data_IF_678459706258
#
_entry.id   IF_678459706258
#
_cell.length_a   1.000
_cell.length_b   1.000
_cell.length_c   1.000
_cell.angle_alpha   90.00
_cell.angle_beta   90.00
_cell.angle_gamma   90.00
#
_symmetry.space_group_name_H-M   'P 1'
#
loop_
_entity.id
_entity.type
_entity.pdbx_description
1 polymer ?
#
# COMPACT_ATOMS: atom_id res chain seq x y z
N UNK A 1 -11.57 8.60 31.79
CA UNK A 1 -11.48 7.85 30.78
C UNK A 1 -11.92 6.35 30.45
N UNK A 2 -13.25 6.27 29.82
CA UNK A 2 -13.62 4.65 29.76
C UNK A 2 -12.25 4.05 29.01
N UNK A 3 -11.86 3.03 29.10
CA UNK A 3 -11.27 1.81 28.30
C UNK A 3 -11.48 1.76 27.31
N UNK A 4 -10.54 1.93 26.27
CA UNK A 4 -11.13 2.00 24.70
C UNK A 4 -11.91 0.08 23.97
N UNK A 5 -12.07 -0.65 24.68
CA UNK A 5 -13.07 -1.65 24.58
C UNK A 5 -14.25 -1.77 24.95
N UNK A 6 -14.94 -0.82 25.35
CA UNK A 6 -16.13 -0.80 25.25
C UNK A 6 -17.30 -0.48 24.09
N UNK A 7 -16.52 0.03 23.16
CA UNK A 7 -17.28 -0.17 21.92
C UNK A 7 -16.53 -0.13 20.52
N UNK A 8 -15.73 -0.97 20.23
CA UNK A 8 -15.06 -1.58 19.03
C UNK A 8 -16.30 -2.09 18.05
N UNK A 9 -15.92 -1.94 17.05
CA UNK A 9 -16.83 -2.13 15.57
C UNK A 9 -16.73 -3.62 15.79
N UNK A 10 -18.02 -4.56 15.63
CA UNK A 10 -18.19 -6.19 14.99
C UNK A 10 -17.12 -5.95 14.15
N UNK A 11 -16.83 -7.28 13.28
CA UNK A 11 -15.63 -7.51 12.29
C UNK A 11 -17.24 -7.16 10.91
N UNK A 12 -18.19 -7.49 11.21
CA UNK A 12 -19.46 -7.70 10.10
C UNK A 12 -19.95 -5.88 10.14
N UNK A 13 -19.31 -5.10 11.11
CA UNK A 13 -20.07 -3.57 10.84
C UNK A 13 -18.94 -2.91 9.70
N UNK A 14 -17.50 -3.35 10.49
CA UNK A 14 -16.31 -2.74 9.60
C UNK A 14 -16.66 -3.40 7.99
N UNK A 15 -16.69 -4.53 7.51
CA UNK A 15 -17.19 -4.96 6.28
C UNK A 15 -18.02 -4.19 5.82
N UNK A 16 -19.48 -3.99 6.23
CA UNK A 16 -20.45 -3.03 5.68
C UNK A 16 -20.15 -2.03 5.45
N UNK A 17 -18.97 -1.48 6.57
CA UNK A 17 -19.30 0.37 6.30
C UNK A 17 -18.13 0.34 5.19
N UNK A 18 -16.92 -0.36 4.57
CA UNK A 18 -15.98 -0.95 3.66
C UNK A 18 -16.89 -1.10 2.74
N UNK A 19 -17.84 -1.83 2.46
CA UNK A 19 -18.74 -2.12 1.02
C UNK A 19 -19.23 -0.88 0.76
N UNK A 20 -20.02 0.14 1.74
CA UNK A 20 -20.74 1.19 1.58
C UNK A 20 -19.45 2.23 0.84
N UNK A 21 -18.29 2.13 1.26
CA UNK A 21 -17.29 2.87 0.85
C UNK A 21 -16.77 2.75 -0.78
N UNK A 22 -17.11 1.41 -0.94
CA UNK A 22 -16.82 1.33 -2.23
C UNK A 22 -17.47 1.81 -3.26
N UNK A 23 -18.92 1.41 -2.68
CA UNK A 23 -19.84 2.05 -3.61
C UNK A 23 -19.95 3.24 -3.76
N UNK A 24 -19.86 3.99 -2.82
CA UNK A 24 -19.59 5.04 -2.80
C UNK A 24 -18.28 5.94 -3.57
N UNK A 25 -16.97 5.21 -3.55
CA UNK A 25 -16.21 5.36 -4.79
C UNK A 25 -16.22 5.24 -6.41
N UNK A 26 -17.24 4.02 -6.54
CA UNK A 26 -17.89 3.75 -7.72
C UNK A 26 -18.25 4.87 -8.11
N UNK A 27 -19.65 5.56 -7.68
CA UNK A 27 -20.61 6.29 -7.85
C UNK A 27 -20.12 7.74 -8.08
N UNK A 28 -18.95 8.10 -7.47
CA UNK A 28 -17.99 9.22 -7.56
C UNK A 28 -17.51 9.01 -8.88
N UNK A 29 -17.00 7.79 -9.43
CA UNK A 29 -16.04 7.45 -10.45
C UNK A 29 -16.59 7.22 -11.47
N UNK A 30 -18.41 7.98 -11.30
CA UNK A 30 -19.61 7.62 -12.69
C UNK A 30 -19.70 6.28 -13.08
N UNK A 31 -20.02 5.80 -12.19
CA UNK A 31 -19.68 4.00 -12.58
C UNK A 31 -18.67 3.04 -12.67
N UNK A 32 -17.60 3.67 -12.88
CA UNK A 32 -16.12 3.26 -13.30
C UNK A 32 -15.46 2.48 -12.36
N UNK A 33 -15.33 1.48 -12.79
CA UNK A 33 -14.62 0.43 -11.85
C UNK A 33 -12.91 0.03 -12.40
N UNK A 34 -12.66 1.07 -13.76
CA UNK A 34 -11.53 0.83 -14.60
C UNK A 34 -10.11 0.97 -12.86
N UNK A 35 -9.26 -0.02 -13.09
CA UNK A 35 -8.08 0.38 -11.69
C UNK A 35 -7.17 1.74 -12.28
N UNK A 36 -6.95 2.34 -11.30
CA UNK A 36 -5.95 3.50 -11.60
C UNK A 36 -4.37 3.26 -11.18
N UNK A 37 -3.78 3.39 -11.92
CA UNK A 37 -1.96 2.79 -11.51
C UNK A 37 -1.45 3.49 -10.25
N UNK A 38 -1.69 2.82 -9.12
CA UNK A 38 -1.09 4.06 -8.02
C UNK A 38 0.68 4.17 -8.38
N UNK A 39 1.30 5.37 -7.67
CA UNK A 39 2.68 5.85 -7.78
C UNK A 39 3.39 5.43 -7.18
N UNK A 40 4.68 5.36 -7.19
CA UNK A 40 5.58 5.03 -6.58
C UNK A 40 5.19 5.50 -4.84
N UNK A 41 5.78 4.76 -4.01
CA UNK A 41 5.37 5.06 -2.91
C UNK A 41 6.65 6.19 -2.19
N UNK A 42 6.48 6.97 -1.74
CA UNK A 42 7.44 7.93 -1.34
C UNK A 42 7.61 8.20 0.16
N UNK A 43 8.12 7.77 1.17
CA UNK A 43 8.27 7.98 2.90
C UNK A 43 8.13 8.99 2.96
N UNK A 44 6.61 9.58 3.64
CA UNK A 44 6.66 10.87 3.97
C UNK A 44 7.50 10.74 5.53
N UNK A 45 8.09 12.16 5.68
CA UNK A 45 9.23 12.23 6.79
C UNK A 45 8.53 13.98 7.17
N UNK A 46 8.40 13.99 8.62
CA UNK A 46 7.34 15.54 9.08
C UNK A 46 8.20 15.15 10.90
N UNK A 47 8.13 16.24 11.25
CA UNK A 47 8.40 17.31 10.77
C UNK A 47 10.00 17.30 10.35
N UNK A 48 10.34 18.54 8.94
CA UNK A 48 11.73 18.32 8.80
C UNK A 48 12.14 19.19 9.61
N UNK A 49 13.75 18.94 9.51
CA UNK A 49 14.76 19.75 10.36
C UNK A 49 14.50 21.06 10.44
N UNK A 50 14.21 21.63 11.40
CA UNK A 50 14.42 23.29 11.39
C UNK A 50 15.67 23.63 11.41
N UNK A 51 15.36 24.93 10.35
CA UNK A 51 16.55 25.24 9.48
C UNK A 51 16.75 26.36 10.43
N UNK A 52 16.32 27.13 11.77
CA UNK A 52 16.88 27.63 12.45
C UNK A 52 17.68 27.25 13.92
N UNK A 53 17.50 25.74 13.74
CA UNK A 53 18.36 25.22 14.98
C UNK A 53 19.95 24.84 13.88
N UNK A 54 20.23 25.41 12.90
CA UNK A 54 21.73 25.22 11.74
C UNK A 54 22.68 26.81 12.08
N UNK A 55 21.77 27.64 12.46
CA UNK A 55 21.93 28.87 12.62
C UNK A 55 21.76 29.09 14.01
N UNK A 56 21.82 28.45 14.79
CA UNK A 56 21.54 29.05 16.44
C UNK A 56 20.82 29.99 16.63
N UNK A 57 19.42 30.39 15.43
CA UNK A 57 18.53 31.43 16.26
C UNK A 57 17.88 31.60 17.85
N UNK A 58 18.01 32.42 18.33
CA UNK A 58 17.64 32.14 19.79
C UNK A 58 16.27 32.87 20.11
N UNK A 59 15.95 32.01 20.89
CA UNK A 59 14.05 32.03 20.84
C UNK A 59 13.84 33.81 20.70
N UNK A 60 14.86 34.77 21.41
CA UNK A 60 14.43 35.77 21.43
C UNK A 60 14.49 36.85 20.17
N UNK A 61 14.88 36.55 19.39
CA UNK A 61 15.05 37.14 17.63
C UNK A 61 13.50 36.62 16.91
N UNK A 62 12.75 36.10 17.49
CA UNK A 62 11.46 35.65 16.43
C UNK A 62 10.16 36.78 17.35
N UNK A 63 10.43 38.06 16.61
CA UNK A 63 10.06 39.71 17.14
C UNK A 63 8.43 39.90 16.12
N UNK A 64 8.53 38.95 14.78
CA UNK A 64 7.66 40.01 14.21
C UNK A 64 6.51 38.50 13.91
N UNK A 65 5.24 38.98 13.14
CA UNK A 65 4.67 38.55 12.65
C UNK A 65 4.20 38.11 10.97
N UNK A 66 4.12 37.29 10.56
CA UNK A 66 3.15 37.26 8.92
C UNK A 66 1.90 35.96 8.87
N UNK A 67 1.60 35.51 7.80
CA UNK A 67 0.80 34.78 7.33
C UNK A 67 1.12 34.41 6.01
N UNK A 68 0.69 33.22 5.59
CA UNK A 68 0.45 32.77 4.38
C UNK A 68 -0.58 31.66 4.59
N UNK A 69 -1.11 31.96 2.94
CA UNK A 69 -2.17 31.25 2.68
C UNK A 69 -1.79 29.58 2.24
N UNK A 70 -2.08 28.80 2.45
CA UNK A 70 -2.27 27.30 1.20
C UNK A 70 -3.79 26.66 1.75
N UNK A 71 -4.29 26.29 0.23
CA UNK A 71 -5.52 25.29 0.05
C UNK A 71 -6.55 25.77 1.01
N UNK A 72 -6.72 27.63 0.96
CA UNK A 72 -7.94 27.74 1.72
C UNK A 72 -7.73 28.28 2.75
N UNK A 73 -6.58 27.92 4.01
CA UNK A 73 -6.08 27.97 4.91
C UNK A 73 -5.51 29.16 5.07
N UNK A 74 -5.36 30.05 6.15
CA UNK A 74 -4.45 30.77 6.79
C UNK A 74 -3.70 30.41 8.16
N UNK A 75 -2.39 30.55 8.03
CA UNK A 75 -1.25 30.04 8.64
C UNK A 75 -0.65 31.00 9.20
N UNK A 76 -0.30 31.60 10.30
CA UNK A 76 0.00 32.50 11.25
C UNK A 76 1.48 32.23 11.39
N UNK A 77 2.62 32.69 10.88
CA UNK A 77 3.84 32.65 11.13
C UNK A 77 4.72 33.60 12.21
N UNK A 78 5.05 33.32 12.90
CA UNK A 78 6.78 33.99 13.58
C UNK A 78 7.87 34.04 12.68
N UNK A 79 8.53 35.34 12.87
CA UNK A 79 9.25 35.95 11.77
C UNK A 79 10.91 36.24 12.98
N UNK A 80 12.02 36.07 12.35
CA UNK A 80 13.22 36.64 13.24
C UNK A 80 13.92 37.31 11.59
N UNK A 81 14.61 38.39 11.96
CA UNK A 81 15.43 38.99 11.19
C UNK A 81 16.55 38.82 12.06
N UNK A 82 17.60 38.28 11.08
CA UNK A 82 19.21 37.94 11.22
C UNK A 82 19.87 38.63 10.71
N UNK A 83 21.24 39.07 10.99
CA UNK A 83 22.36 38.73 9.96
C UNK A 83 22.48 38.07 8.76
N UNK A 84 21.84 36.43 9.09
CA UNK A 84 22.03 34.92 7.82
C UNK A 84 20.39 35.10 7.12
N UNK A 85 19.69 36.61 7.65
CA UNK A 85 18.16 35.95 6.52
C UNK A 85 16.79 36.24 7.32
N UNK A 86 16.05 35.82 6.39
CA UNK A 86 14.89 36.30 7.41
C UNK A 86 14.33 34.64 7.85
N UNK A 87 13.91 34.54 9.11
CA UNK A 87 13.38 32.87 9.13
C UNK A 87 12.03 32.86 9.52
N UNK A 88 11.62 31.75 8.86
CA UNK A 88 9.78 31.96 9.40
C UNK A 88 9.55 30.58 10.38
N UNK A 89 8.67 30.69 11.02
CA UNK A 89 8.45 29.37 11.34
C UNK A 89 6.76 29.20 12.05
N UNK A 90 6.04 28.25 11.13
CA UNK A 90 4.90 27.69 11.14
C UNK A 90 4.79 27.02 12.68
N UNK A 91 3.91 27.29 13.35
CA UNK A 91 3.95 26.10 14.66
C UNK A 91 2.55 25.08 14.76
N UNK A 92 1.75 25.77 13.62
CA UNK A 92 0.33 24.86 13.18
C UNK A 92 1.10 23.68 12.05
N UNK A 93 2.19 23.71 11.95
CA UNK A 93 2.51 23.13 10.34
C UNK A 93 3.65 22.16 11.01
N UNK A 94 4.31 22.87 11.75
CA UNK A 94 5.50 22.18 12.49
C UNK A 94 6.66 22.42 11.79
N UNK A 95 7.01 23.22 10.76
CA UNK A 95 7.82 23.79 10.05
C UNK A 95 8.31 25.12 10.10
N UNK A 96 9.88 24.91 9.07
CA UNK A 96 10.62 26.46 9.28
C UNK A 96 11.18 26.64 7.95
N UNK A 97 10.78 27.74 7.31
CA UNK A 97 11.76 28.36 6.34
C UNK A 97 12.97 29.56 6.49
N UNK A 98 13.68 29.77 5.55
CA UNK A 98 14.48 30.86 5.50
C UNK A 98 14.84 31.50 4.30
N UNK A 99 14.76 32.89 3.91
CA UNK A 99 14.94 33.40 3.01
C UNK A 99 15.61 34.73 3.26
N UNK A 100 15.88 35.19 1.91
CA UNK A 100 16.44 36.71 2.00
C UNK A 100 15.47 37.93 2.47
N UNK A 101 14.33 37.57 1.91
CA UNK A 101 12.91 38.38 2.57
C UNK A 101 11.81 38.04 2.83
N UNK A 102 10.98 39.04 3.84
CA UNK A 102 9.71 37.78 4.25
C UNK A 102 8.95 37.38 3.45
N UNK A 103 8.60 37.67 2.20
CA UNK A 103 7.96 37.50 0.63
C UNK A 103 8.63 36.37 0.73
N UNK A 104 10.08 35.88 0.42
CA UNK A 104 10.96 34.94 0.06
C UNK A 104 10.71 33.77 1.02
N UNK A 105 10.86 33.80 1.81
CA UNK A 105 10.79 33.07 3.24
C UNK A 105 9.03 32.50 3.44
N UNK A 106 8.01 33.43 3.39
CA UNK A 106 7.01 32.92 2.80
C UNK A 106 6.76 31.59 1.65
N UNK A 107 7.05 32.42 0.74
CA UNK A 107 6.79 31.33 -0.34
C UNK A 107 7.47 29.90 -0.18
N UNK A 108 9.38 30.10 0.23
CA UNK A 108 9.82 28.81 0.43
C UNK A 108 8.46 27.90 1.63
N UNK A 109 8.35 28.93 3.09
CA UNK A 109 7.29 28.23 3.71
C UNK A 109 6.23 27.35 3.04
N UNK A 110 5.50 27.99 1.75
CA UNK A 110 4.20 27.52 1.35
C UNK A 110 4.86 26.11 0.61
N UNK A 111 6.16 26.44 -0.17
CA UNK A 111 6.37 25.13 -1.00
C UNK A 111 6.81 24.39 0.07
N UNK A 112 7.40 23.83 0.88
CA UNK A 112 8.10 23.14 1.99
C UNK A 112 6.90 22.41 3.04
N UNK A 113 6.07 23.09 2.97
CA UNK A 113 4.66 22.21 3.30
C UNK A 113 3.76 21.62 2.81
N UNK A 114 4.12 21.69 1.41
CA UNK A 114 2.91 21.35 0.30
C UNK A 114 2.97 19.83 0.41
N UNK A 115 4.42 18.95 0.44
CA UNK A 115 3.67 17.36 1.18
C UNK A 115 3.18 17.03 2.01
N UNK A 116 3.35 18.17 3.24
CA UNK A 116 2.05 17.63 4.56
C UNK A 116 0.68 17.93 4.40
N UNK A 117 0.36 18.73 3.22
CA UNK A 117 -1.17 19.24 2.75
C UNK A 117 -1.79 18.28 2.05
N UNK A 118 -0.70 17.61 0.92
CA UNK A 118 -0.99 16.72 0.18
C UNK A 118 -1.26 15.62 1.18
N UNK A 119 -0.51 15.29 2.08
CA UNK A 119 -0.64 14.30 2.46
C UNK A 119 -2.42 14.23 3.17
N UNK A 120 -2.54 15.15 4.31
CA UNK A 120 -3.31 15.25 5.09
C UNK A 120 -4.85 15.78 4.21
N UNK A 121 -4.54 16.09 2.72
CA UNK A 121 -6.02 15.94 1.96
C UNK A 121 -6.51 15.12 1.63
N UNK A 122 -5.52 14.21 1.05
CA UNK A 122 -5.52 12.82 1.01
C UNK A 122 -6.12 11.91 1.97
N UNK A 123 -5.88 11.67 3.05
CA UNK A 123 -6.25 11.38 4.41
C UNK A 123 -8.04 11.95 4.36
N UNK A 124 -8.19 13.27 4.31
CA UNK A 124 -9.53 13.68 4.77
C UNK A 124 -10.30 13.12 3.37
N UNK A 125 -9.87 12.91 2.07
CA UNK A 125 -10.63 12.78 0.91
C UNK A 125 -10.96 11.59 1.16
N UNK A 126 -9.95 10.41 1.53
CA UNK A 126 -10.55 8.80 1.65
C UNK A 126 -11.55 8.62 2.60
N UNK A 127 -11.53 9.82 4.11
CA UNK A 127 -12.41 9.00 4.88
C UNK A 127 -13.78 9.99 4.88
N UNK A 128 -13.58 10.67 3.48
CA UNK A 128 -14.48 11.25 3.66
C UNK A 128 -14.87 12.55 4.21
N UNK A 129 -13.80 13.12 5.20
CA UNK A 129 -13.81 14.25 6.07
C UNK A 129 -13.58 15.63 4.70
N UNK A 130 -14.55 16.51 5.26
CA UNK A 130 -14.22 18.06 4.94
C UNK A 130 -12.63 18.66 5.21
N UNK A 131 -11.67 19.08 4.00
CA UNK A 131 -10.73 19.61 4.03
C UNK A 131 -10.00 18.28 4.74
N UNK A 132 -8.59 19.04 5.26
CA UNK A 132 -7.75 18.53 5.92
C UNK A 132 -7.19 17.78 7.04
N UNK A 133 -6.91 16.27 6.86
CA UNK A 133 -7.10 15.92 8.60
C UNK A 133 -5.44 16.13 9.05
N UNK A 134 -5.76 16.52 10.28
CA UNK A 134 -5.12 17.13 11.69
C UNK A 134 -4.60 15.86 12.42
N UNK A 135 -5.41 14.75 12.76
CA UNK A 135 -4.92 14.01 13.42
C UNK A 135 -3.57 12.75 13.51
N UNK A 136 -3.26 11.65 13.68
CA UNK A 136 -2.47 11.01 13.42
C UNK A 136 -3.33 9.56 13.06
N UNK A 137 -3.04 8.80 12.30
CA UNK A 137 -3.63 7.67 11.81
C UNK A 137 -3.57 6.69 12.43
N UNK A 138 -2.67 6.72 13.83
CA UNK A 138 -2.80 5.90 15.21
C UNK A 138 -3.61 6.17 16.00
N UNK A 139 -4.69 7.22 15.88
CA UNK A 139 -5.60 7.57 16.49
C UNK A 139 -7.19 7.16 15.61
N UNK A 140 -6.95 6.44 14.62
CA UNK A 140 -8.47 6.34 13.82
C UNK A 140 -9.27 5.27 14.48
N UNK A 141 -10.44 5.05 13.79
CA UNK A 141 -10.87 4.03 14.26
C UNK A 141 -10.91 2.61 13.34
N UNK A 142 -10.98 1.38 13.74
CA UNK A 142 -10.89 0.19 12.79
C UNK A 142 -11.32 0.05 11.17
N UNK A 143 -12.95 0.69 11.19
CA UNK A 143 -13.23 1.05 10.24
C UNK A 143 -12.48 2.36 9.22
N UNK A 144 -11.86 3.05 9.77
CA UNK A 144 -11.19 4.50 8.69
C UNK A 144 -9.97 4.00 8.42
N UNK A 145 -9.40 3.41 9.21
CA UNK A 145 -7.98 2.55 8.56
C UNK A 145 -8.21 1.32 7.63
N UNK A 146 -9.16 0.98 7.68
CA UNK A 146 -9.38 -0.17 6.24
C UNK A 146 -9.61 0.30 5.38
N UNK A 147 -10.24 1.58 5.39
CA UNK A 147 -10.34 2.92 4.47
C UNK A 147 -8.91 3.04 3.79
N UNK A 148 -8.26 3.84 4.66
CA UNK A 148 -7.53 4.05 4.43
C UNK A 148 -6.28 3.04 3.52
N UNK A 149 -6.27 2.10 3.60
CA UNK A 149 -6.06 0.80 2.59
C UNK A 149 -6.02 1.80 1.04
N UNK A 150 -7.38 2.20 0.43
CA UNK A 150 -7.64 2.20 -0.62
C UNK A 150 -6.87 4.13 -1.28
N UNK A 151 -6.06 4.76 0.02
CA UNK A 151 -5.70 6.01 -0.23
C UNK A 151 -5.02 6.05 -1.80
N UNK A 152 -5.18 7.15 -2.49
CA UNK A 152 -4.09 7.23 -3.24
C UNK A 152 -2.60 7.45 -3.28
N UNK A 153 -2.63 7.88 -1.96
CA UNK A 153 -1.14 8.23 -1.63
C UNK A 153 -0.73 7.04 -0.87
N UNK A 154 0.16 6.20 -1.52
CA UNK A 154 0.72 4.61 -1.75
C UNK A 154 1.36 4.72 0.17
N UNK A 155 1.93 5.98 0.69
CA UNK A 155 2.68 6.13 1.89
C UNK A 155 1.58 6.24 3.21
N UNK A 156 0.48 6.90 3.31
CA UNK A 156 -0.58 6.55 3.88
C UNK A 156 -1.33 5.20 4.02
N UNK A 157 -1.53 4.72 2.55
CA UNK A 157 -2.39 3.50 2.76
C UNK A 157 -1.13 2.01 3.40
N UNK A 158 0.30 2.58 3.00
CA UNK A 158 1.21 1.82 4.05
C UNK A 158 1.39 1.91 5.40
N UNK A 159 1.01 3.13 5.93
CA UNK A 159 0.82 3.31 7.32
C UNK A 159 0.11 3.21 7.65
N UNK A 160 -1.44 3.20 7.46
CA UNK A 160 -2.41 2.46 8.02
C UNK A 160 -3.00 0.76 7.98
N UNK A 161 -1.90 0.25 6.94
CA UNK A 161 -1.64 -1.02 6.81
C UNK A 161 -0.84 -1.27 8.28
N UNK A 162 0.54 -0.38 8.65
CA UNK A 162 1.06 -1.01 10.16
C UNK A 162 0.27 -0.28 11.29
N UNK A 163 -0.41 0.34 11.13
CA UNK A 163 -1.14 0.31 12.60
C UNK A 163 -2.38 -0.71 12.56
N UNK A 164 -2.89 -1.29 11.76
CA UNK A 164 -3.93 -2.51 11.43
C UNK A 164 -2.83 -3.77 12.05
N UNK A 165 -1.46 -3.80 11.78
CA UNK A 165 -0.89 -4.75 12.00
C UNK A 165 -0.40 -4.63 13.61
N UNK A 166 -0.40 -3.86 14.18
CA UNK A 166 -0.15 -3.16 15.63
C UNK A 166 -1.13 -3.47 15.94
N UNK A 167 -2.81 -3.83 15.82
CA UNK A 167 -3.78 -4.07 16.53
C UNK A 167 -4.54 -5.72 15.86
N UNK A 168 -3.26 -6.03 15.39
CA UNK A 168 -4.55 -7.61 14.72
C UNK A 168 -4.67 -8.53 15.79
N UNK A 169 -4.11 -8.24 16.80
CA UNK A 169 -4.94 -8.98 17.98
C UNK A 169 -6.13 -8.20 18.48
N UNK A 170 -7.10 -7.29 17.89
CA UNK A 170 -8.27 -6.80 17.87
C UNK A 170 -9.21 -7.52 17.36
N UNK A 171 -9.16 -8.75 16.46
CA UNK A 171 -9.48 -9.54 15.55
C UNK A 171 -10.66 -8.88 14.67
N UNK A 172 -10.65 -7.73 14.77
CA UNK A 172 -11.78 -7.16 13.85
C UNK A 172 -11.88 -6.69 12.53
N UNK A 173 -10.79 -7.57 12.15
CA UNK A 173 -10.06 -6.69 10.38
C UNK A 173 -10.38 -7.86 9.25
N UNK A 174 -10.45 -9.03 9.73
CA UNK A 174 -10.82 -9.89 8.93
C UNK A 174 -11.49 -10.49 7.75
N UNK A 175 -12.72 -9.86 7.55
CA UNK A 175 -13.45 -10.20 6.62
C UNK A 175 -13.58 -9.16 5.84
N UNK A 176 -12.94 -7.45 6.29
CA UNK A 176 -12.68 -6.80 5.32
C UNK A 176 -11.88 -6.93 4.73
N UNK A 177 -10.72 -7.35 5.37
CA UNK A 177 -9.46 -7.80 4.75
C UNK A 177 -9.33 -8.82 3.43
N UNK A 178 -10.55 -10.16 3.67
CA UNK A 178 -10.81 -10.90 2.75
C UNK A 178 -11.48 -9.91 1.82
N UNK A 179 -12.49 -9.30 1.88
CA UNK A 179 -12.99 -8.58 0.98
C UNK A 179 -12.22 -7.53 0.18
N UNK A 180 -11.29 -6.71 0.48
CA UNK A 180 -10.14 -6.28 0.26
C UNK A 180 -9.86 -7.40 -1.74
N UNK A 181 -8.95 -8.17 -0.79
CA UNK A 181 -8.70 -9.25 -2.04
C UNK A 181 -9.49 -9.38 -2.99
N UNK A 182 -10.55 -10.11 -2.76
CA UNK A 182 -11.87 -9.85 -3.72
C UNK A 182 -12.17 -8.96 -4.53
N UNK A 183 -12.05 -7.70 -4.06
CA UNK A 183 -12.28 -6.65 -4.57
C UNK A 183 -12.02 -6.25 -5.93
N UNK A 184 -12.60 -6.10 -7.14
CA UNK A 184 -12.55 -5.84 -8.14
C UNK A 184 -13.00 -4.67 -8.69
N UNK A 185 -13.64 -3.48 -7.86
CA UNK A 185 -14.58 -2.26 -8.43
C UNK A 185 -14.10 -0.74 -8.16
N UNK A 186 -13.80 -1.10 -7.17
CA UNK A 186 -12.41 0.21 -6.08
C UNK A 186 -11.46 0.48 -7.07
N UNK A 187 -11.36 2.19 -7.64
CA UNK A 187 -10.59 2.03 -8.58
C UNK A 187 -8.84 1.94 -7.77
N UNK A 188 -8.75 2.40 -7.18
CA UNK A 188 -7.53 2.43 -6.06
C UNK A 188 -7.06 0.97 -5.43
N UNK A 189 -8.05 -0.07 -5.50
CA UNK A 189 -7.69 -1.39 -4.78
C UNK A 189 -6.32 -1.87 -5.35
N UNK A 190 -5.83 -1.92 -6.00
CA UNK A 190 -4.44 -2.62 -5.95
C UNK A 190 -3.39 -2.05 -5.41
N UNK A 191 -3.66 -1.25 -5.00
CA UNK A 191 -2.65 -0.52 -3.25
C UNK A 191 -3.04 -1.03 -1.74
N UNK A 192 -4.61 -1.07 -1.84
CA UNK A 192 -5.28 -1.83 -0.91
C UNK A 192 -4.85 -3.34 -0.43
N UNK A 193 -5.15 -4.03 -1.88
CA UNK A 193 -4.90 -5.38 -1.98
C UNK A 193 -3.27 -5.76 -1.64
N UNK A 194 -2.38 -4.67 -2.30
CA UNK A 194 -1.01 -4.92 -2.31
C UNK A 194 -0.70 -4.59 -0.68
N UNK A 195 -1.50 -4.02 0.19
CA UNK A 195 -1.21 -3.43 1.74
C UNK A 195 -1.75 -5.16 2.63
N UNK A 196 -2.58 -5.75 2.18
CA UNK A 196 -3.14 -6.52 2.72
C UNK A 196 -2.47 -8.25 2.32
N UNK A 197 -2.12 -8.66 0.92
CA UNK A 197 -1.25 -9.53 0.83
C UNK A 197 0.45 -9.42 1.61
N UNK A 198 0.64 -7.71 1.75
CA UNK A 198 2.02 -7.69 2.74
C UNK A 198 1.39 -8.12 4.34
N UNK A 199 0.54 -7.86 4.70
CA UNK A 199 -0.20 -8.57 6.17
C UNK A 199 -0.10 -10.46 6.27
N UNK A 200 -0.69 -10.49 4.52
CA UNK A 200 -1.13 -11.90 4.87
C UNK A 200 0.66 -12.76 4.65
N UNK A 201 1.64 -12.06 4.66
CA UNK A 201 2.99 -12.91 5.06
C UNK A 201 2.96 -13.44 6.37
N UNK A 202 2.36 -13.15 7.08
CA UNK A 202 2.16 -13.79 8.77
C UNK A 202 0.83 -13.77 8.80
N UNK A 203 -0.08 -14.74 8.14
CA UNK A 203 -1.59 -15.29 7.73
C UNK A 203 -2.12 -15.41 9.29
N UNK A 204 -1.72 -16.17 9.99
CA UNK A 204 -2.05 -16.39 11.18
C UNK A 204 -2.06 -15.61 12.53
N UNK A 205 -0.69 -14.28 12.10
CA UNK A 205 -1.26 -13.48 13.14
C UNK A 205 -2.36 -12.40 12.80
N UNK A 206 -2.71 -12.59 11.87
CA UNK A 206 -3.81 -11.54 10.96
C UNK A 206 -5.22 -12.05 10.94
N UNK A 207 -4.91 -13.33 10.66
CA UNK A 207 -6.50 -14.36 10.93
C UNK A 207 -6.04 -15.68 11.47
N UNK A 208 -6.36 -15.57 13.31
CA UNK A 208 -6.15 -16.43 13.85
C UNK A 208 -6.76 -17.61 13.16
N UNK A 209 -8.16 -17.88 12.61
CA UNK A 209 -9.19 -18.91 12.71
C UNK A 209 -8.59 -19.39 10.98
N UNK A 210 -8.92 -20.69 11.00
CA UNK A 210 -8.31 -21.32 9.59
C UNK A 210 -9.36 -21.43 8.34
N UNK A 211 -10.76 -21.09 8.95
CA UNK A 211 -11.87 -20.82 7.81
C UNK A 211 -11.18 -19.18 7.36
N UNK A 212 -10.84 -18.56 7.93
CA UNK A 212 -10.35 -17.55 7.41
C UNK A 212 -9.40 -17.55 6.51
N UNK A 213 -7.98 -17.75 7.23
CA UNK A 213 -7.09 -18.61 6.32
C UNK A 213 -7.67 -19.18 5.05
N UNK A 214 -8.11 -19.97 4.53
CA UNK A 214 -8.31 -20.61 3.58
C UNK A 214 -9.14 -19.72 2.92
N UNK A 215 -10.28 -19.05 3.27
CA UNK A 215 -11.24 -17.89 2.83
C UNK A 215 -10.03 -16.77 2.02
N UNK A 216 -8.88 -16.49 2.95
CA UNK A 216 -7.90 -15.59 2.22
C UNK A 216 -7.04 -16.19 1.01
N UNK A 217 -6.79 -17.49 1.41
CA UNK A 217 -5.93 -18.15 0.31
C UNK A 217 -7.38 -17.98 -1.00
N UNK A 218 -8.21 -18.55 -0.91
CA UNK A 218 -9.01 -18.59 -1.62
C UNK A 218 -9.51 -16.90 -2.70
N UNK A 219 -9.22 -16.01 -1.69
CA UNK A 219 -9.44 -14.84 -2.56
C UNK A 219 -7.68 -14.17 -3.09
N UNK A 220 -7.00 -14.79 -2.59
CA UNK A 220 -5.26 -14.56 -3.34
C UNK A 220 -5.65 -15.34 -4.77
N UNK A 221 -5.63 -16.44 -4.68
CA UNK A 221 -6.00 -17.84 -5.85
C UNK A 221 -6.88 -16.90 -6.99
N UNK A 222 -7.70 -16.42 -6.77
CA UNK A 222 -8.79 -15.67 -7.88
C UNK A 222 -8.31 -14.31 -7.76
N UNK A 223 -7.40 -13.43 -7.40
CA UNK A 223 -6.54 -12.23 -7.78
C UNK A 223 -5.62 -12.54 -8.56
N UNK A 224 -5.31 -13.68 -8.66
CA UNK A 224 -4.14 -14.24 -9.33
C UNK A 224 -4.85 -14.68 -10.86
N UNK A 225 -6.17 -15.55 -10.63
CA UNK A 225 -6.76 -15.90 -11.47
C UNK A 225 -7.24 -15.18 -12.88
N UNK A 226 -7.91 -14.30 -12.15
CA UNK A 226 -8.82 -13.25 -12.88
C UNK A 226 -8.00 -11.38 -13.26
N UNK A 227 -6.84 -11.46 -12.82
CA UNK A 227 -5.83 -10.29 -13.07
C UNK A 227 -5.95 -9.51 -14.31
N UNK A 228 -6.47 -8.70 -14.53
CA UNK A 228 -6.22 -7.55 -15.84
C UNK A 228 -5.24 -6.91 -15.88
N UNK A 229 -4.14 -6.76 -14.61
CA UNK A 229 -3.19 -5.83 -14.72
C UNK A 229 -2.29 -6.31 -13.78
N UNK A 230 -1.05 -5.46 -13.41
CA UNK A 230 -0.13 -5.86 -12.50
C UNK A 230 0.00 -4.90 -11.73
N UNK A 231 -0.74 -3.95 -11.78
CA UNK A 231 -0.46 -2.42 -10.72
C UNK A 231 -0.01 -2.67 -9.64
N UNK A 232 1.28 -1.92 -9.04
CA UNK A 232 1.75 -1.59 -7.84
C UNK A 232 2.33 -3.20 -7.24
N UNK A 233 2.38 -4.28 -8.27
CA UNK A 233 3.22 -5.58 -8.74
C UNK A 233 2.28 -6.16 -7.45
N UNK A 234 0.58 -6.29 -7.38
CA UNK A 234 0.08 -6.57 -6.42
C UNK A 234 -0.37 -7.64 -6.84
N UNK A 235 -0.33 -8.49 -8.01
CA UNK A 235 -0.39 -9.77 -8.80
C UNK A 235 0.75 -10.72 -8.01
N UNK A 236 1.94 -9.94 -8.99
CA UNK A 236 3.13 -10.34 -8.24
C UNK A 236 3.02 -11.02 -6.39
N UNK A 237 2.59 -9.71 -5.97
CA UNK A 237 2.77 -9.63 -4.16
C UNK A 237 2.23 -11.04 -3.94
N UNK A 238 0.71 -11.47 -5.10
CA UNK A 238 -0.13 -12.08 -4.16
C UNK A 238 0.37 -13.78 -4.45
N UNK A 239 1.77 -13.91 -5.84
CA UNK A 239 2.84 -15.05 -5.77
C UNK A 239 3.58 -15.35 -5.07
N UNK A 240 4.13 -14.24 -4.87
CA UNK A 240 5.41 -14.02 -3.36
C UNK A 240 4.57 -14.68 -2.26
N UNK A 241 3.33 -14.19 -1.56
CA UNK A 241 2.88 -14.65 -0.30
C UNK A 241 2.47 -16.33 -0.88
N UNK A 242 1.51 -16.89 -1.67
CA UNK A 242 1.63 -18.19 -1.51
C UNK A 242 2.37 -18.63 -1.56
N UNK A 243 3.60 -18.95 -2.43
CA UNK A 243 4.75 -19.35 -2.68
C UNK A 243 5.82 -19.54 -1.18
N UNK A 244 6.16 -18.07 -1.16
CA UNK A 244 7.15 -17.85 -0.13
C UNK A 244 6.92 -17.87 1.38
N UNK A 245 5.35 -18.22 1.79
CA UNK A 245 4.50 -17.76 3.16
C UNK A 245 3.55 -18.81 3.39
N UNK A 246 3.19 -19.47 2.25
CA UNK A 246 2.52 -20.82 2.16
C UNK A 246 2.78 -21.55 1.86
N UNK A 247 4.05 -22.33 1.75
CA UNK A 247 4.93 -23.54 0.89
C UNK A 247 3.95 -24.63 1.37
N UNK A 248 3.95 -24.97 2.18
CA UNK A 248 3.16 -26.35 3.07
C UNK A 248 2.06 -26.70 3.45
N UNK A 249 1.29 -25.02 3.58
CA UNK A 249 -0.33 -25.69 3.71
C UNK A 249 -1.44 -25.77 2.40
N UNK A 250 -0.75 -24.98 1.20
CA UNK A 250 -1.63 -25.40 0.01
C UNK A 250 -0.92 -24.98 -1.45
N UNK A 251 -0.06 -23.48 -0.69
CA UNK A 251 0.23 -22.83 -1.91
C UNK A 251 1.07 -22.97 -3.18
N UNK A 252 1.75 -24.27 -2.81
CA UNK A 252 1.94 -25.45 -3.96
C UNK A 252 0.63 -25.70 -5.35
N UNK A 253 -0.19 -26.01 -4.74
CA UNK A 253 -1.24 -26.34 -5.56
C UNK A 253 -2.05 -25.65 -6.04
N UNK A 254 -2.06 -24.42 -5.07
CA UNK A 254 -2.86 -22.99 -6.03
C UNK A 254 -1.96 -22.55 -7.19
N UNK A 255 -0.60 -22.51 -6.84
CA UNK A 255 0.02 -21.65 -7.77
C UNK A 255 -0.08 -22.78 -9.18
N UNK A 256 0.24 -24.02 -8.73
CA UNK A 256 0.29 -24.86 -9.83
C UNK A 256 -1.30 -24.98 -10.65
N UNK A 257 -2.36 -24.77 -9.97
CA UNK A 257 -3.24 -24.38 -10.73
C UNK A 257 -3.62 -23.35 -11.33
N UNK A 258 -3.02 -21.92 -11.07
CA UNK A 258 -2.93 -20.74 -11.34
C UNK A 258 -1.59 -20.55 -12.65
N UNK A 259 -1.45 -22.02 -13.00
CA UNK A 259 -0.48 -22.00 -14.51
C UNK A 259 -1.49 -22.02 -15.43
N UNK A 260 -3.01 -22.32 -15.53
CA UNK A 260 -4.28 -22.15 -16.47
C UNK A 260 -5.11 -21.14 -16.37
N UNK A 261 -4.27 -20.48 -15.69
CA UNK A 261 -5.28 -19.06 -15.21
C UNK A 261 -5.32 -18.14 -16.69
N UNK A 262 -6.88 -17.33 -17.36
CA UNK A 262 -6.65 -16.88 -18.54
C UNK A 262 -6.00 -15.70 -18.28
N UNK A 263 -5.50 -15.50 -16.72
CA UNK A 263 -4.87 -13.54 -16.55
C UNK A 263 -3.27 -14.41 -16.95
N UNK A 264 -2.47 -13.62 -17.70
CA UNK A 264 -1.07 -14.24 -18.10
C UNK A 264 -0.28 -13.07 -16.94
N UNK A 265 -1.12 -12.37 -16.23
CA UNK A 265 -0.05 -11.69 -14.80
C UNK A 265 -0.19 -12.75 -13.99
N UNK A 266 -1.39 -12.90 -13.99
CA UNK A 266 -1.58 -14.54 -13.03
C UNK A 266 -0.27 -15.59 -13.57
N UNK A 267 -0.75 -16.05 -14.33
CA UNK A 267 0.68 -17.26 -14.94
C UNK A 267 1.91 -16.61 -14.45
N UNK A 268 2.35 -15.08 -15.10
CA UNK A 268 3.87 -14.85 -14.31
C UNK A 268 3.49 -15.10 -12.96
N UNK A 269 2.80 -14.53 -12.42
CA UNK A 269 2.80 -14.44 -10.69
C UNK A 269 3.34 -15.69 -10.20
N UNK A 270 2.22 -16.96 -10.45
CA UNK A 270 1.83 -18.25 -10.06
C UNK A 270 3.61 -18.73 -10.61
N UNK A 271 4.08 -18.78 -11.86
CA UNK A 271 5.56 -19.65 -11.83
C UNK A 271 6.67 -18.85 -11.20
N UNK A 272 6.42 -17.35 -11.11
CA UNK A 272 7.39 -17.04 -10.31
C UNK A 272 7.33 -17.58 -8.65
N UNK A 273 5.83 -17.40 -8.13
CA UNK A 273 5.53 -18.28 -6.76
C UNK A 273 6.15 -19.27 -6.19
N UNK A 274 5.60 -20.29 -7.49
CA UNK A 274 6.67 -21.70 -7.56
C UNK A 274 8.13 -22.00 -7.07
N UNK A 275 8.62 -20.83 -7.65
CA UNK A 275 10.10 -20.87 -7.31
C UNK A 275 10.49 -21.12 -5.97
N UNK A 276 9.82 -19.85 -4.83
CA UNK A 276 9.86 -19.68 -3.69
C UNK A 276 9.48 -21.26 -2.64
N UNK A 277 8.39 -22.05 -3.37
CA UNK A 277 7.89 -23.17 -2.83
C UNK A 277 8.57 -24.30 -2.60
N UNK A 278 9.63 -23.89 -3.96
CA UNK A 278 10.89 -24.80 -4.12
C UNK A 278 12.09 -24.57 -2.61
N UNK A 279 12.38 -23.46 -2.37
CA UNK A 279 13.16 -22.87 -1.58
C UNK A 279 12.69 -23.53 -0.33
N UNK A 280 11.17 -23.52 0.40
CA UNK A 280 11.02 -23.68 1.32
C UNK A 280 10.26 -25.13 1.47
N UNK A 281 10.11 -25.64 0.20
CA UNK A 281 9.70 -27.21 -0.17
C UNK A 281 10.22 -27.63 -0.36
N UNK A 282 11.66 -28.22 -0.85
CA UNK A 282 12.35 -28.65 -1.89
C UNK A 282 11.92 -30.11 -2.02
N UNK A 283 11.46 -31.14 -1.81
CA UNK A 283 10.84 -32.44 -2.09
C UNK A 283 9.16 -31.67 -3.04
N UNK A 284 9.25 -30.53 -3.24
CA UNK A 284 8.50 -30.14 -4.71
C UNK A 284 9.16 -29.91 -5.79
N UNK A 285 10.55 -29.79 -5.96
CA UNK A 285 11.14 -29.68 -6.86
C UNK A 285 11.01 -30.34 -8.06
N UNK A 286 10.71 -31.84 -7.98
CA UNK A 286 10.42 -32.71 -9.46
C UNK A 286 9.25 -32.09 -10.39
N UNK A 287 8.21 -32.10 -9.14
CA UNK A 287 6.28 -31.68 -9.84
C UNK A 287 7.21 -30.19 -10.36
N UNK A 288 7.32 -29.46 -9.62
CA UNK A 288 7.28 -27.76 -10.19
C UNK A 288 8.46 -27.61 -11.44
N UNK A 289 9.54 -28.24 -11.75
CA UNK A 289 9.85 -28.58 -12.74
C UNK A 289 8.96 -29.21 -14.04
N UNK A 290 8.33 -30.47 -13.58
CA UNK A 290 7.82 -30.96 -14.74
C UNK A 290 7.01 -30.09 -15.29
N UNK A 291 6.11 -29.25 -14.23
CA UNK A 291 4.84 -28.39 -14.45
C UNK A 291 5.41 -27.06 -15.42
N UNK A 292 6.77 -26.30 -14.65
CA UNK A 292 7.51 -25.49 -15.86
C UNK A 292 7.50 -25.88 -16.68
N UNK A 293 8.33 -26.99 -17.36
CA UNK A 293 8.58 -27.65 -18.66
C UNK A 293 7.17 -27.52 -19.68
N UNK A 294 6.01 -28.32 -18.79
CA UNK A 294 4.87 -28.45 -19.50
C UNK A 294 3.98 -26.97 -20.12
N UNK A 295 4.14 -26.03 -18.88
CA UNK A 295 3.77 -24.70 -19.58
C UNK A 295 5.02 -24.21 -20.63
N UNK A 296 5.68 -24.28 -20.82
CA UNK A 296 7.12 -23.75 -21.78
C UNK A 296 6.89 -24.13 -22.68
N UNK A 297 5.72 -25.30 -22.69
CA UNK A 297 5.12 -26.10 -24.48
C UNK A 297 4.36 -25.01 -24.74
N UNK A 298 2.97 -25.01 -23.72
CA UNK A 298 1.72 -24.88 -23.62
C UNK A 298 1.23 -22.98 -23.40
N UNK A 299 2.03 -22.89 -22.67
CA UNK A 299 1.48 -21.03 -22.15
C UNK A 299 1.02 -20.52 -23.93
N UNK A 300 -0.44 -19.56 -24.15
CA UNK A 300 -0.31 -19.25 -25.32
C UNK A 300 0.58 -17.62 -25.33
N UNK A 301 1.10 -17.44 -24.16
CA UNK A 301 1.90 -16.03 -24.45
C UNK A 301 3.37 -16.61 -24.30
N UNK A 302 3.88 -16.14 -25.89
CA UNK A 302 5.54 -16.83 -26.36
C UNK A 302 6.35 -16.33 -25.11
N UNK A 303 6.07 -14.87 -24.61
CA UNK A 303 7.23 -14.62 -23.19
C UNK A 303 7.38 -15.55 -22.30
N UNK A 304 6.36 -16.19 -21.80
CA UNK A 304 5.59 -17.17 -20.49
C UNK A 304 6.36 -18.66 -20.58
N UNK A 305 5.91 -18.78 -21.72
CA UNK A 305 6.57 -19.88 -22.52
C UNK A 305 8.28 -19.89 -22.09
N UNK A 306 9.21 -18.71 -22.73
CA UNK A 306 10.24 -18.66 -22.72
C UNK A 306 10.51 -18.33 -20.96
N UNK A 307 9.96 -17.85 -20.27
CA UNK A 307 9.99 -17.72 -18.81
C UNK A 307 9.97 -18.58 -18.07
N UNK A 308 8.46 -19.97 -18.20
CA UNK A 308 8.82 -20.92 -17.42
C UNK A 308 9.53 -22.33 -18.03
N UNK A 309 10.76 -22.37 -18.90
CA UNK A 309 11.37 -22.95 -19.56
C UNK A 309 13.12 -22.27 -18.81
N UNK A 310 12.94 -21.21 -18.46
CA UNK A 310 14.41 -20.71 -18.01
C UNK A 310 14.10 -20.72 -16.19
N UNK A 311 13.14 -20.82 -16.34
CA UNK A 311 12.89 -20.74 -14.41
C UNK A 311 13.01 -22.56 -13.81
N UNK A 312 12.30 -23.47 -14.74
CA UNK A 312 12.88 -24.81 -14.77
C UNK A 312 14.36 -25.03 -14.73
N UNK A 313 15.10 -24.88 -15.76
CA UNK A 313 16.64 -24.77 -16.06
C UNK A 313 17.73 -23.84 -14.84
N UNK A 314 16.31 -23.40 -14.09
CA UNK A 314 17.45 -22.38 -13.10
C UNK A 314 17.30 -23.56 -11.82
N UNK A 315 16.27 -24.02 -11.22
CA UNK A 315 15.70 -24.63 -10.50
C UNK A 315 16.34 -25.80 -10.34
N UNK A 316 16.43 -26.63 -11.49
CA UNK A 316 17.08 -27.53 -11.50
C UNK A 316 18.94 -27.52 -11.29
N UNK A 317 19.50 -26.36 -11.66
CA UNK A 317 20.70 -26.23 -11.48
C UNK A 317 21.22 -25.63 -9.91
N UNK A 318 19.86 -25.46 -9.37
CA UNK A 318 19.70 -24.78 -8.03
C UNK A 318 20.23 -23.21 -8.23
N UNK A 319 19.98 -22.38 -9.30
CA UNK A 319 20.57 -20.55 -9.24
C UNK A 319 19.17 -20.04 -8.72
N UNK A 320 19.27 -18.64 -8.62
CA UNK A 320 18.68 -18.04 -8.50
C UNK A 320 17.69 -17.89 -9.80
N UNK A 321 16.70 -17.40 -9.72
CA UNK A 321 15.95 -17.22 -11.42
C UNK A 321 16.30 -15.53 -11.51
N UNK A 322 15.95 -15.69 -12.84
CA UNK A 322 16.50 -14.54 -14.09
C UNK A 322 15.29 -13.09 -13.36
N UNK A 323 15.56 -12.03 -14.13
CA UNK A 323 14.48 -11.19 -13.86
C UNK A 323 13.19 -11.68 -14.52
N UNK A 324 11.88 -11.35 -14.00
CA UNK A 324 10.31 -11.57 -14.22
C UNK A 324 10.43 -11.00 -15.67
N UNK A 325 9.65 -11.48 -16.64
CA UNK A 325 9.31 -10.68 -18.07
C UNK A 325 8.42 -9.72 -17.90
N UNK A 326 8.63 -8.59 -18.60
CA UNK A 326 7.57 -7.13 -18.27
C UNK A 326 6.93 -7.37 -19.70
N UNK A 327 5.23 -7.13 -19.84
CA UNK A 327 4.59 -7.50 -20.88
C UNK A 327 4.74 -5.82 -21.52
N UNK A 328 4.41 -6.17 -22.85
CA UNK A 328 4.93 -4.88 -23.76
C UNK A 328 4.16 -3.50 -23.18
N UNK A 329 2.98 -3.69 -22.97
CA UNK A 329 1.64 -2.77 -22.16
C UNK A 329 2.29 -2.62 -20.56
N UNK A 330 3.25 -3.04 -19.69
CA UNK A 330 3.65 -2.60 -18.52
C UNK A 330 4.57 -1.53 -19.10
N UNK A 331 5.09 -0.94 -19.79
CA UNK A 331 6.23 -0.76 -20.30
C UNK A 331 6.28 1.34 -20.07
N UNK A 332 4.55 1.03 -20.28
CA UNK A 332 4.31 2.83 -20.50
C UNK A 332 4.59 3.48 -18.97
#
# INVERSE_FOLDING_TARGET
MPHPTENLPSPEQILADLKEFIEQAVEENHGSTKPVRPKHRVPFSWPPKAISHQYHIPAKSWTDRAEYEAHGEKFPVRVAHTPHGVFGRCEKCWHEARGDTVEEMLRRLQKAGEPLFRRQLAIGKTLGFPGRFVGRISDLAPQDLVRLLYCPDRDVAYEAKLEIEKHASLGVFGPALIHILRDDRHPHRRSAQWCVLDMMEDISLILPDENDQREAIAAMRDLLWNAADDYARAIYKAGVVIGGHLPGQIGKEVLLECFHAPSKYGRRAAMHGVFHVVEWHPPALREIVERLREASLNDPEPILRRYAAAMADDLEAGRDHGPDPVFPEEEV
#
